data_IF_956006987696
#
_entry.id   IF_956006987696
#
_cell.length_a   1.000
_cell.length_b   1.000
_cell.length_c   1.000
_cell.angle_alpha   90.00
_cell.angle_beta   90.00
_cell.angle_gamma   90.00
#
_symmetry.space_group_name_H-M   'P 1'
#
loop_
_entity.id
_entity.type
_entity.pdbx_description
1 polymer ?
#
# COMPACT_ATOMS: atom_id res chain seq x y z
N UNK A 1 -3.86 18.50 0.31
CA UNK A 1 -4.58 18.70 -0.82
C UNK A 1 -6.13 17.72 -0.89
N UNK A 2 -6.76 18.79 -1.57
CA UNK A 2 -7.97 17.94 -1.47
C UNK A 2 -7.93 17.21 -2.74
N UNK A 3 -8.84 16.36 -2.77
CA UNK A 3 -8.37 15.25 -3.48
C UNK A 3 -8.40 13.91 -3.35
N UNK A 4 -8.51 13.46 -5.00
CA UNK A 4 -7.88 11.82 -4.95
C UNK A 4 -7.02 11.93 -6.43
N UNK A 5 -5.80 13.00 -6.11
CA UNK A 5 -5.40 12.68 -7.77
C UNK A 5 -3.77 13.60 -6.87
N UNK A 6 -2.37 12.82 -7.05
CA UNK A 6 -1.29 13.70 -6.50
C UNK A 6 -0.19 13.85 -7.77
N UNK A 7 0.80 14.51 -7.54
CA UNK A 7 1.47 15.04 -8.15
C UNK A 7 1.11 15.99 -9.59
N UNK A 8 1.99 16.67 -10.48
CA UNK A 8 2.09 17.44 -11.12
C UNK A 8 1.90 16.97 -12.97
N UNK A 9 3.08 16.83 -13.69
CA UNK A 9 3.14 16.42 -14.64
C UNK A 9 2.89 14.59 -14.15
N UNK A 10 3.62 13.92 -13.54
CA UNK A 10 3.21 12.38 -13.39
C UNK A 10 2.13 12.49 -12.61
N UNK A 11 0.96 12.20 -12.49
CA UNK A 11 -0.11 12.61 -11.78
C UNK A 11 -0.92 11.18 -11.39
N UNK A 12 -1.09 10.66 -10.51
CA UNK A 12 -1.72 9.56 -10.28
C UNK A 12 -2.89 9.79 -9.36
N UNK A 13 -3.70 9.26 -9.91
CA UNK A 13 -5.53 9.91 -9.92
C UNK A 13 -6.13 8.43 -9.52
N UNK A 14 -6.20 8.21 -7.65
CA UNK A 14 -6.66 6.90 -6.96
C UNK A 14 -8.11 6.45 -6.86
N UNK A 15 -8.71 5.71 -7.05
CA UNK A 15 -10.62 5.59 -6.85
C UNK A 15 -10.55 4.05 -6.22
N UNK A 16 -11.42 3.62 -5.68
CA UNK A 16 -12.41 2.79 -4.94
C UNK A 16 -12.19 2.36 -3.38
N UNK A 17 -12.98 1.76 -3.09
CA UNK A 17 -13.28 1.26 -1.77
C UNK A 17 -12.97 -0.04 -1.24
N UNK A 18 -12.27 0.10 -0.13
CA UNK A 18 -11.87 -1.48 0.52
C UNK A 18 -12.78 -2.37 0.40
N UNK A 19 -14.30 -2.05 0.31
CA UNK A 19 -15.38 -3.12 0.40
C UNK A 19 -15.92 -2.94 -1.06
N UNK A 20 -15.63 -2.19 -1.50
CA UNK A 20 -16.02 -2.13 -3.40
C UNK A 20 -15.59 -3.36 -4.01
N UNK A 21 -15.96 -3.13 -5.17
CA UNK A 21 -15.65 -4.59 -6.49
C UNK A 21 -13.99 -4.05 -6.24
N UNK A 22 -13.80 -3.32 -6.70
CA UNK A 22 -12.22 -3.15 -6.72
C UNK A 22 -11.63 -1.98 -6.17
N UNK A 23 -10.39 -1.96 -6.59
CA UNK A 23 -9.44 -0.67 -6.15
C UNK A 23 -8.44 -0.04 -7.68
N UNK A 24 -8.36 0.99 -7.58
CA UNK A 24 -7.63 1.25 -8.95
C UNK A 24 -6.74 2.52 -9.24
N UNK A 25 -6.09 2.97 -9.81
CA UNK A 25 -5.09 4.23 -10.40
C UNK A 25 -5.24 4.20 -11.81
N UNK A 26 -5.57 5.65 -12.27
CA UNK A 26 -5.24 6.35 -13.53
C UNK A 26 -3.84 7.05 -13.55
N UNK A 27 -3.05 6.79 -14.11
CA UNK A 27 -1.29 7.55 -14.44
C UNK A 27 -1.40 8.45 -15.44
N UNK A 28 -1.53 9.85 -15.49
CA UNK A 28 -1.42 10.75 -16.33
C UNK A 28 0.05 10.83 -16.63
N UNK A 29 0.81 11.44 -17.78
CA UNK A 29 2.27 11.68 -17.49
C UNK A 29 3.21 11.05 -17.05
N UNK A 30 3.18 9.85 -17.65
CA UNK A 30 3.90 9.01 -17.44
C UNK A 30 4.68 8.77 -18.71
N UNK A 31 5.89 8.92 -19.34
CA UNK A 31 6.43 9.00 -20.51
C UNK A 31 6.15 7.38 -21.58
N UNK A 32 6.47 7.84 -22.86
CA UNK A 32 6.34 6.43 -23.67
C UNK A 32 7.53 5.74 -23.55
N UNK A 33 7.22 4.62 -24.13
CA UNK A 33 8.66 3.75 -24.86
C UNK A 33 9.22 2.84 -22.66
N UNK A 34 8.79 3.21 -22.29
CA UNK A 34 9.33 1.95 -21.13
C UNK A 34 8.81 1.26 -20.40
N UNK A 35 9.61 -0.24 -20.64
CA UNK A 35 9.25 -1.38 -20.38
C UNK A 35 8.08 -1.55 -19.48
N UNK A 36 7.10 -1.72 -19.53
CA UNK A 36 5.92 -1.83 -18.27
C UNK A 36 5.03 -3.47 -18.62
N UNK A 37 4.96 -4.19 -17.64
CA UNK A 37 4.49 -5.33 -17.49
C UNK A 37 3.45 -5.33 -15.77
N UNK A 38 2.01 -6.05 -16.17
CA UNK A 38 2.06 -6.41 -14.50
C UNK A 38 2.65 -6.89 -13.55
N UNK A 39 3.78 -7.66 -13.93
CA UNK A 39 5.11 -8.60 -13.38
C UNK A 39 5.65 -6.77 -12.43
N UNK A 40 6.07 -5.70 -12.90
CA UNK A 40 7.04 -5.28 -12.21
C UNK A 40 6.09 -4.54 -11.45
N UNK A 41 4.75 -4.18 -11.25
CA UNK A 41 3.85 -3.91 -10.33
C UNK A 41 3.09 -4.62 -9.27
N UNK A 42 2.76 -6.41 -9.36
CA UNK A 42 2.76 -6.77 -8.81
C UNK A 42 4.47 -7.79 -8.00
N UNK A 43 5.67 -7.00 -8.13
CA UNK A 43 6.09 -7.04 -7.37
C UNK A 43 6.30 -6.50 -5.86
N UNK A 44 5.95 -5.15 -6.12
CA UNK A 44 5.91 -3.97 -5.39
C UNK A 44 4.65 -4.39 -4.36
N UNK A 45 3.41 -4.60 -5.15
CA UNK A 45 2.60 -5.15 -4.64
C UNK A 45 2.39 -6.22 -3.70
N UNK A 46 3.22 -7.34 -3.91
CA UNK A 46 3.51 -8.20 -2.88
C UNK A 46 4.57 -7.82 -1.38
N UNK A 47 5.20 -7.09 -2.08
CA UNK A 47 6.23 -6.28 -0.61
C UNK A 47 5.12 -5.42 0.27
N UNK A 48 4.31 -5.24 -0.63
CA UNK A 48 2.91 -4.30 0.60
C UNK A 48 1.62 -4.95 1.04
N UNK A 49 1.21 -6.58 0.43
CA UNK A 49 0.83 -7.24 0.94
C UNK A 49 0.84 -7.53 2.76
N UNK A 50 -0.47 -7.90 3.24
CA UNK A 50 -0.66 -7.94 4.65
C UNK A 50 -0.75 -9.40 4.49
N UNK A 51 -0.34 -10.05 5.55
CA UNK A 51 -0.62 -12.01 5.94
C UNK A 51 0.52 -12.43 5.51
N UNK A 52 2.09 -11.92 4.98
CA UNK A 52 3.06 -12.27 4.20
C UNK A 52 3.62 -13.50 5.42
N UNK A 53 3.50 -12.74 6.92
CA UNK A 53 4.24 -13.52 8.04
C UNK A 53 3.09 -13.11 9.21
N UNK A 54 3.39 -14.53 9.90
CA UNK A 54 2.40 -14.66 11.02
C UNK A 54 2.06 -13.03 12.02
N UNK A 55 2.62 -12.20 12.09
CA UNK A 55 2.73 -10.56 12.59
C UNK A 55 2.26 -9.99 12.18
N UNK A 56 2.05 -10.19 10.62
CA UNK A 56 1.06 -9.52 9.95
C UNK A 56 -0.55 -10.31 10.18
N UNK A 57 -1.63 -9.14 9.52
CA UNK A 57 -3.58 -9.45 9.78
C UNK A 57 -3.47 -10.42 8.58
N UNK A 58 -4.05 -11.29 9.03
CA UNK A 58 -4.64 -13.16 8.66
C UNK A 58 -5.05 -12.65 6.94
N UNK A 59 -5.52 -11.26 6.45
CA UNK A 59 -6.64 -11.05 4.75
C UNK A 59 -5.78 -11.53 4.25
N UNK A 60 -6.38 -12.68 3.12
CA UNK A 60 -5.46 -13.08 1.87
C UNK A 60 -5.89 -12.72 0.69
N UNK A 61 -5.96 -11.21 0.49
CA UNK A 61 -6.08 -10.20 -0.63
C UNK A 61 -4.91 -10.77 -1.63
N UNK A 62 -5.43 -11.26 -2.97
CA UNK A 62 -4.06 -11.85 -3.75
C UNK A 62 -3.70 -10.44 -4.14
N UNK A 63 -3.68 -9.69 -4.33
CA UNK A 63 -3.57 -8.15 -5.13
C UNK A 63 -3.21 -8.67 -6.48
N UNK A 64 -3.79 -8.66 -7.12
CA UNK A 64 -3.55 -9.45 -8.29
C UNK A 64 -4.25 -7.94 -9.33
N UNK A 65 -2.84 -7.64 -9.64
CA UNK A 65 -3.15 -5.85 -10.94
C UNK A 65 -3.07 -6.25 -11.98
N UNK A 66 -4.41 -5.70 -12.61
CA UNK A 66 -4.79 -5.36 -14.03
C UNK A 66 -4.14 -4.18 -14.66
N UNK A 67 -3.16 -4.32 -16.00
CA UNK A 67 -3.23 -2.62 -16.77
C UNK A 67 -4.43 -2.87 -17.61
N UNK A 68 -5.22 -1.64 -17.93
CA UNK A 68 -6.68 -1.88 -18.43
C UNK A 68 -5.51 -1.08 -19.75
N UNK A 69 -5.50 -0.30 -19.82
CA UNK A 69 -4.68 1.03 -20.88
C UNK A 69 -3.27 1.58 -20.39
N UNK A 70 -3.03 2.33 -21.34
CA UNK A 70 -1.55 2.88 -21.65
C UNK A 70 -0.38 2.21 -21.86
N UNK A 71 -0.62 0.81 -22.10
CA UNK A 71 0.78 -0.11 -22.57
C UNK A 71 0.20 -0.78 -24.31
N UNK A 72 1.37 -1.06 -24.45
CA UNK A 72 1.15 -1.82 -25.65
C UNK A 72 2.50 -2.10 -26.23
N UNK A 73 2.17 -3.70 -26.37
CA UNK A 73 3.54 -4.60 -26.92
C UNK A 73 4.70 -4.58 -25.44
N UNK A 74 3.88 -4.57 -24.54
CA UNK A 74 5.21 -4.18 -23.09
C UNK A 74 5.59 -3.19 -22.94
N UNK A 75 5.22 -1.84 -23.53
CA UNK A 75 5.64 -0.43 -23.33
C UNK A 75 4.42 0.51 -23.31
N UNK A 76 4.65 1.58 -22.73
CA UNK A 76 3.98 2.36 -22.01
C UNK A 76 4.00 3.36 -23.25
N UNK A 77 2.50 3.84 -24.14
CA UNK A 77 2.35 4.79 -24.87
C UNK A 77 2.55 6.38 -24.90
N UNK A 78 2.17 6.85 -23.54
CA UNK A 78 2.58 8.03 -22.96
C UNK A 78 0.94 8.61 -23.00
N UNK A 79 0.21 7.64 -23.25
CA UNK A 79 -0.91 8.02 -22.63
C UNK A 79 -1.39 7.48 -21.72
N UNK A 80 -3.02 7.66 -21.10
CA UNK A 80 -3.15 7.46 -19.52
C UNK A 80 -2.93 6.21 -18.91
N UNK A 81 -2.15 5.65 -18.20
CA UNK A 81 -2.18 4.22 -17.53
C UNK A 81 -2.88 3.99 -16.59
N UNK A 82 -4.49 3.14 -16.65
CA UNK A 82 -5.15 2.74 -16.06
C UNK A 82 -5.23 1.23 -15.52
N UNK A 83 -4.75 0.98 -14.04
CA UNK A 83 -4.87 0.05 -13.46
C UNK A 83 -5.84 -0.33 -11.94
N UNK A 84 -5.92 -1.71 -12.47
CA UNK A 84 -7.08 -1.81 -11.03
C UNK A 84 -6.57 -3.27 -10.65
N UNK A 85 -6.85 -3.27 -9.23
CA UNK A 85 -7.13 -4.75 -8.55
C UNK A 85 -8.48 -4.64 -7.84
N UNK A 86 -8.66 -6.43 -7.99
CA UNK A 86 -10.00 -6.62 -7.92
C UNK A 86 -10.29 -6.81 -6.17
N UNK A 87 -11.06 -6.74 -4.97
CA UNK A 87 -11.21 -6.78 -4.22
C UNK A 87 -11.98 -8.26 -4.05
N UNK A 88 -11.34 -9.55 -3.58
CA UNK A 88 -11.90 -10.84 -3.53
C UNK A 88 -12.20 -11.16 -2.61
N UNK A 89 -13.35 -11.97 -2.19
CA UNK A 89 -13.42 -12.72 -0.69
C UNK A 89 -13.59 -11.43 0.39
N UNK A 90 -14.40 -10.53 0.15
CA UNK A 90 -14.62 -9.56 1.23
C UNK A 90 -15.58 -9.78 2.06
N UNK A 91 -15.59 -9.75 3.29
CA UNK A 91 -16.34 -10.02 4.46
C UNK A 91 -16.92 -8.84 5.27
N UNK A 92 -17.84 -8.89 4.87
CA UNK A 92 -18.19 -7.12 5.76
C UNK A 92 -18.62 -7.47 7.08
N UNK A 93 -19.17 -8.77 7.43
CA UNK A 93 -19.94 -9.08 8.65
C UNK A 93 -19.13 -8.68 10.03
N UNK A 94 -18.03 -8.39 10.52
CA UNK A 94 -17.37 -8.09 11.32
C UNK A 94 -17.63 -6.40 11.62
N UNK A 95 -17.88 -5.63 10.55
CA UNK A 95 -18.65 -4.41 10.64
C UNK A 95 -19.64 -3.90 10.78
N UNK A 96 -20.81 -4.97 10.81
CA UNK A 96 -22.22 -4.51 10.92
C UNK A 96 -22.56 -3.79 12.06
N UNK A 97 -21.77 -4.30 13.50
CA UNK A 97 -22.03 -3.87 14.92
C UNK A 97 -21.20 -2.72 14.76
N UNK A 98 -20.96 -2.28 13.64
CA UNK A 98 -20.25 -0.93 14.44
C UNK A 98 -20.64 -0.38 12.88
N UNK A 99 -21.42 -0.16 12.40
CA UNK A 99 -22.33 0.95 11.41
C UNK A 99 -22.66 2.20 12.00
N UNK A 100 -23.03 2.35 13.25
CA UNK A 100 -23.73 3.41 13.84
C UNK A 100 -22.74 4.09 14.79
N UNK A 101 -21.05 3.32 14.94
CA UNK A 101 -20.16 3.78 16.18
C UNK A 101 -19.10 4.41 15.02
N UNK A 102 -18.53 5.34 15.49
CA UNK A 102 -17.17 5.93 15.36
C UNK A 102 -16.06 5.68 15.89
N UNK A 103 -15.32 4.50 15.12
CA UNK A 103 -14.13 4.39 15.98
C UNK A 103 -12.95 5.20 16.09
N UNK A 104 -12.21 5.41 17.39
CA UNK A 104 -11.61 5.92 18.06
C UNK A 104 -10.26 5.98 17.01
N UNK A 105 -9.47 6.87 16.75
CA UNK A 105 -8.67 6.95 16.22
C UNK A 105 -8.90 6.61 14.48
N UNK A 106 -9.96 6.41 14.28
CA UNK A 106 -10.42 6.40 12.64
C UNK A 106 -11.15 7.26 12.64
N UNK A 107 -11.38 7.84 10.50
CA UNK A 107 -12.31 8.33 9.94
C UNK A 107 -13.65 8.89 9.62
N UNK A 108 -14.16 7.66 10.73
CA UNK A 108 -15.41 7.59 10.72
C UNK A 108 -16.38 8.70 10.98
N UNK A 109 -16.02 8.92 12.21
CA UNK A 109 -17.39 10.32 12.30
C UNK A 109 -16.74 11.98 11.93
N UNK A 110 -15.35 12.19 11.08
CA UNK A 110 -15.47 12.88 10.43
C UNK A 110 -15.74 12.56 8.62
N UNK A 111 -15.71 11.65 8.27
CA UNK A 111 -16.77 11.16 7.00
C UNK A 111 -18.06 12.02 7.11
N UNK A 112 -18.69 11.00 8.21
CA UNK A 112 -19.97 11.26 8.57
C UNK A 112 -20.30 12.62 8.79
N UNK A 113 -19.88 13.54 9.10
CA UNK A 113 -20.00 14.73 9.59
C UNK A 113 -19.55 15.11 8.24
N UNK A 114 -18.96 15.44 7.39
CA UNK A 114 -18.38 16.10 6.20
C UNK A 114 -19.61 15.80 5.08
N UNK A 115 -19.74 14.48 4.91
CA UNK A 115 -19.93 14.51 3.50
C UNK A 115 -21.74 13.61 3.92
N UNK A 116 -21.93 13.73 4.88
CA UNK A 116 -23.53 13.18 5.57
C UNK A 116 -23.91 11.85 5.41
N UNK A 117 -22.96 10.90 5.38
CA UNK A 117 -22.73 9.31 4.98
C UNK A 117 -21.65 8.98 5.01
N UNK A 118 -21.29 7.53 5.78
CA UNK A 118 -19.74 7.10 5.41
C UNK A 118 -20.39 5.56 5.45
N UNK A 119 -19.27 4.91 4.17
CA UNK A 119 -19.15 3.78 4.16
C UNK A 119 -18.18 2.91 5.03
N UNK A 120 -19.22 1.96 6.47
CA UNK A 120 -18.75 1.63 7.78
C UNK A 120 -17.82 0.55 7.50
N UNK A 121 -17.94 -0.31 6.22
CA UNK A 121 -17.45 -1.56 5.78
C UNK A 121 -15.68 -1.43 5.67
N UNK A 122 -15.05 -1.84 6.66
CA UNK A 122 -14.00 -2.02 6.51
C UNK A 122 -12.92 -0.62 6.38
N UNK A 123 -13.48 0.41 6.69
CA UNK A 123 -13.41 1.87 6.92
C UNK A 123 -13.15 2.74 5.40
N UNK A 124 -13.63 1.91 4.23
CA UNK A 124 -14.55 2.28 3.01
C UNK A 124 -13.34 3.09 2.29
N UNK A 125 -13.45 4.43 1.45
CA UNK A 125 -12.42 5.18 1.53
C UNK A 125 -10.92 5.65 2.20
N UNK A 126 -11.26 5.51 3.46
CA UNK A 126 -10.25 6.07 4.47
C UNK A 126 -9.60 4.71 4.79
N UNK A 127 -9.47 3.25 4.66
CA UNK A 127 -9.14 2.21 4.71
C UNK A 127 -7.36 2.38 3.99
N UNK A 128 -6.38 1.83 4.68
CA UNK A 128 -5.52 1.21 4.42
C UNK A 128 -5.50 0.88 3.11
N UNK A 129 -6.32 0.22 2.50
CA UNK A 129 -6.29 -0.46 0.85
C UNK A 129 -6.36 0.22 -0.27
N UNK A 130 -6.46 1.65 -0.20
CA UNK A 130 -6.22 2.49 -0.80
C UNK A 130 -4.74 2.71 -1.34
N UNK A 131 -3.85 2.38 -0.31
CA UNK A 131 -2.02 2.60 -0.34
C UNK A 131 -1.95 1.25 -1.87
N UNK A 132 -2.74 -0.04 -1.83
CA UNK A 132 -2.67 -0.68 -3.37
C UNK A 132 -2.65 0.25 -4.50
N UNK A 133 -3.15 1.08 -4.83
CA UNK A 133 -3.13 2.23 -6.36
C UNK A 133 -2.00 2.75 -5.68
N UNK A 134 -1.76 3.31 -4.83
CA UNK A 134 -0.33 4.23 -4.43
C UNK A 134 1.01 3.58 -4.96
N UNK A 135 0.83 2.24 -4.05
CA UNK A 135 1.79 1.27 -4.43
C UNK A 135 1.88 0.88 -6.13
N UNK A 136 1.34 0.77 -6.79
CA UNK A 136 1.09 0.51 -8.21
C UNK A 136 1.41 1.26 -8.83
N UNK A 137 1.16 2.99 -8.71
CA UNK A 137 1.41 4.37 -9.28
C UNK A 137 3.20 4.24 -8.99
N UNK A 138 3.49 3.90 -7.48
CA UNK A 138 4.76 3.56 -7.11
C UNK A 138 6.11 3.18 -8.04
N UNK A 139 5.51 1.97 -8.49
CA UNK A 139 6.17 0.98 -8.86
C UNK A 139 6.28 1.54 -10.39
N UNK A 140 5.33 2.43 -11.42
CA UNK A 140 5.67 2.30 -12.44
C UNK A 140 6.74 4.23 -11.92
N UNK A 141 6.48 4.68 -11.08
CA UNK A 141 7.40 5.73 -10.89
C UNK A 141 8.99 6.09 -10.50
N UNK A 142 9.45 4.51 -9.98
CA UNK A 142 10.41 3.75 -9.67
C UNK A 142 10.91 3.69 -10.86
N UNK A 143 10.37 2.74 -11.60
CA UNK A 143 11.02 2.15 -12.97
C UNK A 143 11.48 3.26 -13.77
N UNK A 144 10.13 4.82 -13.91
CA UNK A 144 10.96 6.25 -14.25
C UNK A 144 12.25 6.44 -13.71
N UNK A 145 12.45 6.54 -12.49
CA UNK A 145 13.52 6.20 -12.02
C UNK A 145 14.98 5.99 -12.07
N UNK A 146 14.85 4.54 -11.91
CA UNK A 146 15.45 3.72 -12.53
C UNK A 146 16.35 3.79 -14.09
N UNK A 147 15.70 4.57 -15.09
CA UNK A 147 16.30 5.14 -16.27
C UNK A 147 17.15 5.95 -15.75
N UNK A 148 17.39 6.68 -14.98
CA UNK A 148 18.21 8.08 -14.37
C UNK A 148 19.44 7.33 -13.39
N UNK A 149 19.45 6.02 -13.25
CA UNK A 149 20.21 5.34 -12.01
C UNK A 149 19.47 5.74 -10.68
N UNK A 150 18.47 6.34 -10.52
CA UNK A 150 17.94 6.62 -8.67
C UNK A 150 17.33 5.70 -8.41
N UNK A 151 17.89 5.55 -7.29
CA UNK A 151 17.23 4.01 -6.52
C UNK A 151 16.30 4.52 -5.28
N UNK A 152 15.48 4.12 -4.96
CA UNK A 152 14.59 4.07 -3.68
C UNK A 152 14.24 2.95 -2.70
N UNK A 153 14.81 3.14 -1.47
CA UNK A 153 14.73 2.09 -0.60
C UNK A 153 13.98 2.84 0.91
N UNK A 154 13.45 2.00 1.32
CA UNK A 154 12.51 2.34 2.97
C UNK A 154 12.66 1.27 3.74
N UNK A 155 13.31 1.28 4.88
CA UNK A 155 13.02 0.54 6.42
C UNK A 155 12.60 0.87 7.22
N UNK A 156 11.98 -0.02 8.07
CA UNK A 156 11.66 0.36 9.02
C UNK A 156 12.73 1.02 10.43
N UNK A 157 12.56 1.93 10.87
CA UNK A 157 13.86 2.45 12.07
C UNK A 157 13.27 2.71 13.10
N UNK A 158 11.82 2.58 13.82
CA UNK A 158 11.46 2.45 15.47
C UNK A 158 9.71 1.99 15.11
N UNK A 159 9.74 0.98 16.22
CA UNK A 159 8.49 0.78 16.06
C UNK A 159 8.28 0.53 17.93
N UNK A 160 7.23 0.78 18.36
CA UNK A 160 6.56 0.96 19.64
C UNK A 160 8.17 1.76 20.17
N UNK A 161 8.61 1.45 21.50
CA UNK A 161 9.69 1.77 22.08
C UNK A 161 11.34 1.39 21.62
N UNK A 162 11.11 0.61 20.43
CA UNK A 162 12.29 -0.04 19.83
C UNK A 162 12.88 0.98 19.02
N UNK A 163 14.02 1.10 19.15
CA UNK A 163 14.70 2.16 17.96
C UNK A 163 15.60 1.45 17.54
N UNK A 164 15.98 1.21 16.11
CA UNK A 164 17.18 0.88 15.14
C UNK A 164 18.00 1.76 15.47
N UNK A 165 19.38 0.90 14.89
CA UNK A 165 20.93 1.94 14.74
C UNK A 165 20.78 3.10 13.47
N UNK A 166 21.38 3.73 13.28
CA UNK A 166 21.80 4.22 12.01
C UNK A 166 22.17 3.36 11.13
N UNK A 167 21.81 2.90 9.84
CA UNK A 167 22.35 2.19 8.81
C UNK A 167 22.69 2.69 7.53
N UNK A 168 23.51 2.28 6.34
CA UNK A 168 24.03 2.65 5.43
C UNK A 168 23.02 2.42 4.23
N UNK A 169 23.22 3.30 3.29
CA UNK A 169 22.07 2.63 2.11
C UNK A 169 22.28 1.15 1.32
N UNK A 170 23.73 0.87 1.31
CA UNK A 170 23.97 -0.58 1.09
C UNK A 170 23.50 -1.82 1.98
N UNK A 171 23.65 -1.25 3.36
CA UNK A 171 22.83 -2.55 4.33
C UNK A 171 21.78 -2.57 4.25
N UNK A 172 20.52 -1.09 3.90
CA UNK A 172 18.99 -1.45 3.66
C UNK A 172 18.61 -2.06 2.73
N UNK A 173 19.94 -2.09 1.56
CA UNK A 173 19.44 -3.11 0.04
C UNK A 173 19.69 -3.92 0.73
N UNK A 174 20.34 -5.07 1.65
CA UNK A 174 21.08 -6.14 1.45
C UNK A 174 20.26 -6.95 2.50
N UNK A 175 19.34 -6.02 3.54
CA UNK A 175 18.74 -6.68 4.86
C UNK A 175 16.93 -6.46 4.86
N UNK A 176 16.95 -5.22 4.13
CA UNK A 176 15.26 -4.76 4.36
C UNK A 176 14.47 -6.42 3.92
N UNK A 177 14.55 -7.03 2.78
CA UNK A 177 13.51 -8.00 2.54
C UNK A 177 14.09 -9.40 3.30
N UNK A 178 14.57 -9.51 4.25
CA UNK A 178 15.37 -10.77 4.91
C UNK A 178 14.65 -10.88 5.89
N UNK A 179 13.78 -9.90 6.42
CA UNK A 179 12.85 -9.51 8.19
C UNK A 179 11.62 -9.66 7.30
N UNK A 180 10.73 -10.07 8.11
CA UNK A 180 9.09 -9.59 8.17
C UNK A 180 8.55 -7.82 8.76
N UNK A 181 9.25 -7.78 8.99
CA UNK A 181 9.31 -5.79 9.95
C UNK A 181 10.08 -5.09 9.06
N UNK A 182 10.81 -5.69 7.75
CA UNK A 182 11.35 -4.50 6.99
C UNK A 182 12.27 -3.58 7.42
N UNK A 183 13.02 -3.75 8.72
CA UNK A 183 14.10 -3.19 9.23
C UNK A 183 15.73 -3.58 9.11
N UNK A 184 16.58 -2.64 8.72
CA UNK A 184 17.88 -3.02 8.17
C UNK A 184 18.35 -3.59 9.10
N UNK A 185 18.84 -2.87 10.82
CA UNK A 185 19.08 -3.85 11.70
C UNK A 185 18.71 -4.55 12.32
N UNK A 186 18.86 -5.49 11.83
CA UNK A 186 18.99 -6.88 12.05
C UNK A 186 18.66 -7.37 13.51
N UNK A 187 19.27 -6.98 14.49
CA UNK A 187 19.15 -6.75 16.02
C UNK A 187 18.29 -6.46 16.30
N UNK A 188 17.61 -5.01 16.04
CA UNK A 188 16.39 -4.11 16.35
C UNK A 188 15.11 -4.73 15.61
N UNK A 189 15.49 -5.44 14.27
CA UNK A 189 13.95 -6.30 14.15
C UNK A 189 13.71 -7.64 14.72
N UNK A 190 14.56 -8.35 15.05
CA UNK A 190 14.09 -9.21 16.20
C UNK A 190 13.55 -8.82 17.41
N UNK A 191 14.01 -7.79 17.94
CA UNK A 191 13.29 -6.89 18.92
C UNK A 191 11.73 -6.52 18.23
N UNK A 192 11.77 -6.03 17.81
CA UNK A 192 10.53 -5.63 16.95
C UNK A 192 9.43 -6.68 16.70
N UNK A 193 10.18 -7.81 16.22
CA UNK A 193 9.26 -8.90 15.76
C UNK A 193 8.40 -9.77 17.21
N UNK A 194 9.51 -9.61 18.20
CA UNK A 194 9.16 -10.13 19.61
C UNK A 194 8.00 -8.78 20.23
N UNK A 195 8.06 -7.83 20.08
CA UNK A 195 7.15 -6.84 20.52
C UNK A 195 5.74 -6.77 20.27
N UNK A 196 6.45 -6.89 18.34
CA UNK A 196 4.35 -7.12 17.53
C UNK A 196 3.92 -8.47 18.02
N UNK A 197 4.41 -9.58 18.43
CA UNK A 197 3.94 -10.87 18.90
C UNK A 197 3.38 -10.69 20.28
N UNK A 198 3.79 -9.67 21.45
CA UNK A 198 3.29 -9.99 22.89
C UNK A 198 2.49 -8.74 22.54
N UNK A 199 2.00 -7.61 21.86
CA UNK A 199 1.24 -6.43 21.75
C UNK A 199 -0.07 -7.25 21.21
N UNK A 200 -0.04 -7.88 20.24
CA UNK A 200 -1.34 -9.00 19.57
C UNK A 200 -1.66 -9.65 20.54
N UNK A 201 -1.01 -10.23 21.31
CA UNK A 201 -1.34 -11.68 21.73
C UNK A 201 -2.55 -10.40 22.94
N UNK A 202 -1.71 -9.73 23.77
CA UNK A 202 -2.82 -8.64 24.29
C UNK A 202 -3.82 -8.31 23.93
N UNK A 203 -4.05 -8.05 22.48
CA UNK A 203 -5.25 -7.72 21.50
C UNK A 203 -5.09 -6.07 21.18
N UNK A 204 -4.15 -5.67 21.44
CA UNK A 204 -3.68 -4.20 21.34
C UNK A 204 -2.73 -4.06 19.68
N UNK A 205 -1.98 -2.95 19.86
CA UNK A 205 -1.37 -2.65 18.37
C UNK A 205 -0.26 -1.56 19.04
N UNK A 206 0.77 -1.43 18.17
CA UNK A 206 1.95 -0.43 17.93
C UNK A 206 2.25 -0.28 16.52
#
# INVERSE_FOLDING_TARGET
MSGNSFGKIFKATTWGESHGTAIGVVIDGCPSGIELSERDIQHELDRRKPGVSEITTERKEADEVKILSGVFEGKTLGTPISMLVWNKDVDSSPYEPLKDVARPGQADFSYQTKYGRRDYRGGGRASGRETVARVAAGAIAKKILATRDIQILGHVVEVGSIRAREVGFEEIKRNVERNAVRCADLEAAMRIEELIKEVKAEGDSV
#
